data_IF_984585545845
#
_entry.id   IF_984585545845
#
_cell.length_a   1.000
_cell.length_b   1.000
_cell.length_c   1.000
_cell.angle_alpha   90.00
_cell.angle_beta   90.00
_cell.angle_gamma   90.00
#
_symmetry.space_group_name_H-M   'P 1'
#
loop_
_entity.id
_entity.type
_entity.pdbx_description
1 polymer ?
#
# COMPACT_ATOMS: atom_id res chain seq x y z
N UNK A 1 9.77 6.46 4.59
CA UNK A 1 9.40 5.17 4.21
C UNK A 1 9.95 4.13 3.99
N UNK A 2 11.23 4.52 3.83
CA UNK A 2 12.49 3.10 3.99
C UNK A 2 12.43 2.19 5.37
N UNK A 3 12.38 2.92 6.39
CA UNK A 3 12.43 2.39 7.47
C UNK A 3 11.29 1.26 8.08
N UNK A 4 10.25 1.50 7.37
CA UNK A 4 8.55 1.59 8.05
C UNK A 4 8.44 -0.07 7.28
N UNK A 5 9.25 -0.01 6.18
CA UNK A 5 8.84 -1.52 5.35
C UNK A 5 9.96 -2.82 5.61
N UNK A 6 11.22 -1.83 5.88
CA UNK A 6 12.32 -2.86 6.68
C UNK A 6 11.58 -3.25 8.36
N UNK A 7 11.04 -2.82 8.97
CA UNK A 7 10.47 -2.93 10.08
C UNK A 7 9.44 -4.03 10.28
N UNK A 8 8.65 -4.01 8.95
CA UNK A 8 7.36 -4.68 8.81
C UNK A 8 7.83 -6.05 8.19
N UNK A 9 8.52 -5.96 7.17
CA UNK A 9 9.49 -7.31 6.82
C UNK A 9 9.97 -8.01 7.49
N UNK A 10 10.82 -7.63 8.67
CA UNK A 10 11.26 -8.24 9.97
C UNK A 10 10.66 -9.00 10.63
N UNK A 11 9.66 -8.63 11.02
CA UNK A 11 8.65 -8.90 11.75
C UNK A 11 7.45 -9.87 11.19
N UNK A 12 7.05 -10.24 9.81
CA UNK A 12 6.51 -10.84 9.24
C UNK A 12 6.86 -10.96 7.78
N UNK A 13 7.82 -11.71 7.79
CA UNK A 13 8.73 -11.66 6.26
C UNK A 13 7.64 -12.26 5.04
N UNK A 14 6.86 -13.61 5.65
CA UNK A 14 5.85 -14.38 5.05
C UNK A 14 4.94 -13.71 4.20
N UNK A 15 4.44 -12.46 4.69
CA UNK A 15 3.65 -11.22 4.40
C UNK A 15 3.98 -10.96 3.06
N UNK A 16 5.05 -10.51 3.15
CA UNK A 16 5.52 -9.56 1.79
C UNK A 16 6.54 -10.46 0.75
N UNK A 17 6.60 -11.86 0.90
CA UNK A 17 7.83 -12.58 0.59
C UNK A 17 6.92 -13.88 -0.60
N UNK A 18 5.72 -14.03 0.17
CA UNK A 18 4.93 -15.09 -0.49
C UNK A 18 4.23 -14.47 -1.44
N UNK A 19 3.45 -15.37 -2.30
CA UNK A 19 2.30 -14.80 -2.88
C UNK A 19 0.76 -14.99 -2.22
N UNK A 20 0.70 -15.59 -1.26
CA UNK A 20 -0.11 -15.99 -0.11
C UNK A 20 -0.08 -14.41 1.04
N UNK A 21 0.91 -14.32 1.02
CA UNK A 21 1.25 -13.36 2.14
C UNK A 21 0.70 -12.04 1.44
N UNK A 22 1.29 -11.87 0.15
CA UNK A 22 1.02 -10.60 -0.54
C UNK A 22 -0.71 -10.57 -0.43
N UNK A 23 -1.46 -11.59 -1.12
CA UNK A 23 -2.68 -11.55 -1.19
C UNK A 23 -3.62 -11.06 0.31
N UNK A 24 -2.94 -11.78 1.34
CA UNK A 24 -3.39 -11.92 2.26
C UNK A 24 -3.04 -10.33 2.97
N UNK A 25 -2.07 -9.18 2.70
CA UNK A 25 -2.03 -8.08 3.09
C UNK A 25 -2.87 -7.37 2.27
N UNK A 26 -2.98 -7.34 0.82
CA UNK A 26 -3.77 -6.80 -0.66
C UNK A 26 -5.29 -7.12 0.15
N UNK A 27 -5.74 -7.97 0.40
CA UNK A 27 -7.18 -8.31 0.85
C UNK A 27 -7.49 -8.00 2.15
N UNK A 28 -6.76 -7.35 3.21
CA UNK A 28 -6.94 -6.85 4.56
C UNK A 28 -6.95 -4.99 4.04
N UNK A 29 -6.22 -4.45 3.47
CA UNK A 29 -6.02 -3.23 2.88
C UNK A 29 -7.14 -3.05 2.15
N UNK A 30 -8.01 -3.51 1.60
CA UNK A 30 -9.17 -3.16 0.68
C UNK A 30 -9.85 -3.54 1.06
N UNK A 31 -9.78 -4.28 2.53
CA UNK A 31 -11.18 -4.46 3.30
C UNK A 31 -11.37 -3.34 4.40
N UNK A 32 -10.25 -2.45 4.86
CA UNK A 32 -10.33 -1.51 5.05
C UNK A 32 -10.84 0.07 5.17
N UNK A 33 -10.64 0.02 3.50
CA UNK A 33 -10.51 1.07 2.79
C UNK A 33 -11.97 1.15 2.00
N UNK A 34 -12.45 -0.16 2.16
CA UNK A 34 -13.76 -0.13 1.40
C UNK A 34 -14.87 0.77 1.43
N UNK A 35 -15.54 1.61 0.89
CA UNK A 35 -16.31 2.85 0.96
C UNK A 35 -15.93 4.02 1.47
N UNK A 36 -14.24 4.07 1.68
CA UNK A 36 -13.69 5.66 1.88
C UNK A 36 -13.12 5.81 0.37
N UNK A 37 -12.74 7.30 1.11
CA UNK A 37 -12.27 8.23 -0.19
C UNK A 37 -10.59 7.50 -0.42
N UNK A 38 -9.85 6.30 0.52
CA UNK A 38 -9.09 5.73 0.45
C UNK A 38 -9.12 4.41 -0.32
N UNK A 39 -9.96 3.64 -1.21
CA UNK A 39 -10.14 3.19 -1.62
C UNK A 39 -9.56 2.96 -2.83
N UNK A 40 -8.99 1.89 -3.24
CA UNK A 40 -7.73 2.48 -4.60
C UNK A 40 -8.31 2.85 -6.15
N UNK A 41 -7.96 3.54 -6.82
CA UNK A 41 -8.34 3.35 -7.79
C UNK A 41 -8.55 2.15 -9.11
N UNK A 42 -9.28 2.36 -10.03
CA UNK A 42 -9.10 1.10 -11.04
C UNK A 42 -7.76 0.97 -11.30
N UNK A 43 -6.92 1.64 -11.45
CA UNK A 43 -5.05 1.81 -12.08
C UNK A 43 -4.35 1.03 -10.89
N UNK A 44 -4.45 1.42 -9.44
CA UNK A 44 -4.22 0.87 -8.21
C UNK A 44 -4.53 -0.63 -8.21
N UNK A 45 -5.90 -0.64 -8.45
CA UNK A 45 -5.78 -2.02 -8.17
C UNK A 45 -5.14 -2.97 -9.03
N UNK A 46 -5.21 -2.43 -10.51
CA UNK A 46 -4.76 -3.56 -11.32
C UNK A 46 -2.90 -3.75 -10.98
N UNK A 47 -2.20 -3.00 -10.09
CA UNK A 47 -1.14 -2.70 -9.62
C UNK A 47 -0.96 -3.69 -8.17
N UNK A 48 -2.14 -3.58 -7.49
CA UNK A 48 -1.90 -4.82 -6.65
C UNK A 48 -2.40 -6.20 -6.99
N UNK A 49 -2.94 -6.06 -8.14
CA UNK A 49 -2.57 -7.59 -8.68
C UNK A 49 -1.54 -8.21 -8.94
N UNK A 50 -0.52 -6.92 -10.09
CA UNK A 50 0.44 -7.30 -10.29
C UNK A 50 1.33 -8.06 -9.35
N UNK A 51 1.33 -6.78 -8.38
CA UNK A 51 2.06 -7.26 -6.83
C UNK A 51 1.88 -8.46 -6.03
N UNK A 52 0.22 -8.84 -6.06
CA UNK A 52 -0.38 -10.38 -5.72
C UNK A 52 0.05 -11.04 -5.82
N UNK A 53 0.63 -11.19 -7.11
CA UNK A 53 1.48 -12.57 -7.99
C UNK A 53 2.57 -12.35 -8.15
N UNK A 54 3.17 -11.35 -7.67
CA UNK A 54 5.20 -11.20 -7.21
C UNK A 54 5.18 -10.80 -8.90
N UNK A 55 4.99 -10.32 -9.92
CA UNK A 55 5.41 -9.82 -10.77
C UNK A 55 6.31 -8.83 -10.54
N UNK A 56 6.11 -8.25 -9.72
CA UNK A 56 6.66 -6.70 -9.54
C UNK A 56 6.73 -6.57 -8.31
N UNK A 57 8.19 -6.35 -7.72
CA UNK A 57 8.02 -5.72 -6.12
C UNK A 57 7.25 -4.50 -5.61
N UNK A 58 7.55 -4.87 -3.94
CA UNK A 58 6.99 -3.77 -3.33
C UNK A 58 7.42 -2.22 -3.54
N UNK A 59 8.77 -2.32 -3.76
CA UNK A 59 9.63 -0.93 -4.42
C UNK A 59 8.93 -0.87 -5.42
N UNK A 60 8.71 -1.38 -6.71
CA UNK A 60 8.30 -1.08 -7.54
C UNK A 60 6.80 -0.48 -7.91
N UNK A 61 6.32 -1.23 -7.04
CA UNK A 61 4.55 -0.64 -6.43
C UNK A 61 4.47 0.40 -5.95
N UNK A 62 5.07 0.80 -5.05
CA UNK A 62 5.59 2.07 -3.97
C UNK A 62 6.22 3.24 -5.62
N UNK A 63 6.70 3.05 -6.15
CA UNK A 63 7.33 3.77 -6.96
C UNK A 63 6.03 3.95 -8.01
N UNK A 64 5.22 3.34 -8.16
CA UNK A 64 4.03 3.15 -9.30
C UNK A 64 3.02 4.38 -8.36
N UNK A 65 2.44 4.08 -7.40
CA UNK A 65 1.72 4.73 -6.47
C UNK A 65 2.00 6.39 -6.37
N UNK A 66 3.05 6.80 -6.70
CA UNK A 66 3.91 8.18 -6.27
C UNK A 66 3.92 8.04 -4.82
N UNK A 67 3.52 9.75 -4.51
CA UNK A 67 3.94 9.86 -3.04
C UNK A 67 2.46 10.05 -2.45
N UNK A 68 2.60 9.96 -1.26
CA UNK A 68 0.98 9.56 -0.09
C UNK A 68 0.87 11.04 -0.20
N UNK A 69 -0.41 11.26 -1.03
CA UNK A 69 -1.45 12.17 -0.54
C UNK A 69 -1.68 13.17 0.62
N UNK A 70 -0.45 12.93 1.43
CA UNK A 70 -1.03 13.51 2.59
C UNK A 70 -1.69 14.93 2.19
N UNK A 71 -3.21 15.21 2.47
CA UNK A 71 -3.47 16.43 2.86
C UNK A 71 -2.88 17.20 4.05
N UNK A 72 -2.07 18.19 4.23
CA UNK A 72 -1.61 18.67 4.86
C UNK A 72 -3.14 20.04 5.59
N UNK A 73 -4.00 19.42 5.37
CA UNK A 73 -5.07 20.38 6.05
C UNK A 73 -4.01 21.73 6.50
N UNK A 74 -3.89 22.71 6.03
CA UNK A 74 -3.51 24.24 6.08
C UNK A 74 -3.69 24.78 7.46
N UNK A 75 -3.56 24.10 8.57
CA UNK A 75 -3.66 24.54 9.99
C UNK A 75 -3.43 26.23 9.98
N UNK A 76 -3.98 26.89 8.75
CA UNK A 76 -3.22 28.50 8.60
C UNK A 76 -4.53 28.75 8.70
N UNK A 77 -5.66 28.79 8.87
CA UNK A 77 -7.41 29.76 9.36
C UNK A 77 -7.85 29.43 11.01
N UNK A 78 -7.06 29.01 12.06
CA UNK A 78 -8.15 29.41 13.00
C UNK A 78 -6.97 30.86 13.61
N UNK A 79 -7.19 32.12 13.39
CA UNK A 79 -6.92 33.18 14.32
C UNK A 79 -7.97 33.49 14.80
#
# INVERSE_FOLDING_TARGET
>A
MKDLLSLWSSQQPALLTTEQGRRRLLTLLLTLTEGTHLYPTPCELRLFELYALGEIPVEELVASLGPPEFVTQDLTHRM
#
